data_IF_419258086383
#
_entry.id   IF_419258086383
#
_cell.length_a   1.000
_cell.length_b   1.000
_cell.length_c   1.000
_cell.angle_alpha   90.00
_cell.angle_beta   90.00
_cell.angle_gamma   90.00
#
_symmetry.space_group_name_H-M   'P 1'
#
loop_
_entity.id
_entity.type
_entity.pdbx_description
1 polymer ?
#
# COMPACT_ATOMS: atom_id res chain seq x y z
N UNK A 1 -40.17 1.90 6.55
CA UNK A 1 -38.94 1.72 7.45
C UNK A 1 -37.76 0.65 7.32
N UNK A 2 -36.46 1.27 7.23
CA UNK A 2 -35.55 0.94 6.49
C UNK A 2 -34.83 -0.97 6.55
N UNK A 3 -34.75 -1.37 5.94
CA UNK A 3 -33.86 -2.46 5.91
C UNK A 3 -32.08 -2.43 5.68
N UNK A 4 -31.71 -2.13 6.79
CA UNK A 4 -29.82 -2.32 7.16
C UNK A 4 -28.96 -3.23 6.64
N UNK A 5 -28.46 -3.18 5.43
CA UNK A 5 -27.43 -3.05 5.11
C UNK A 5 -26.60 -4.38 5.57
N UNK A 6 -26.81 -5.54 6.43
CA UNK A 6 -26.22 -6.63 6.85
C UNK A 6 -25.55 -7.43 5.89
N UNK A 7 -25.68 -7.07 4.60
CA UNK A 7 -24.96 -7.35 3.11
C UNK A 7 -23.25 -6.95 2.91
N UNK A 8 -23.16 -5.72 3.58
CA UNK A 8 -21.99 -5.07 3.42
C UNK A 8 -20.93 -5.51 4.52
N UNK A 9 -20.99 -6.10 5.78
CA UNK A 9 -20.36 -6.43 6.50
C UNK A 9 -19.54 -8.23 6.06
N UNK A 10 -20.33 -8.62 5.16
CA UNK A 10 -20.54 -10.53 5.25
C UNK A 10 -19.26 -10.23 4.05
N UNK A 11 -19.31 -9.11 2.83
CA UNK A 11 -18.42 -9.25 1.75
C UNK A 11 -17.22 -8.98 2.35
N UNK A 12 -16.96 -8.52 2.94
CA UNK A 12 -15.64 -8.11 3.82
C UNK A 12 -14.78 -9.16 4.79
N UNK A 13 -15.97 -9.79 5.06
CA UNK A 13 -14.95 -11.40 5.55
C UNK A 13 -14.33 -11.71 4.36
N UNK A 14 -14.71 -12.17 4.07
CA UNK A 14 -14.83 -13.21 2.62
C UNK A 14 -13.34 -13.49 1.64
N UNK A 15 -13.13 -12.04 1.78
CA UNK A 15 -11.53 -12.09 0.67
C UNK A 15 -10.27 -12.21 1.75
N UNK A 16 -10.48 -12.88 2.30
CA UNK A 16 -9.20 -12.87 3.89
C UNK A 16 -8.64 -14.51 4.04
N UNK A 17 -8.92 -15.47 2.86
CA UNK A 17 -9.07 -16.66 2.73
C UNK A 17 -7.48 -17.27 1.90
N UNK A 18 -7.04 -16.49 1.18
CA UNK A 18 -6.53 -17.55 0.37
C UNK A 18 -4.71 -16.53 -0.24
N UNK A 19 -4.04 -16.46 0.43
CA UNK A 19 -2.69 -16.51 -0.07
C UNK A 19 -1.57 -16.10 1.21
N UNK A 20 -0.67 -17.26 1.20
CA UNK A 20 0.14 -17.71 3.00
C UNK A 20 1.21 -16.58 3.25
N UNK A 21 1.48 -16.41 4.59
CA UNK A 21 2.53 -16.03 5.30
C UNK A 21 2.89 -14.52 5.00
N UNK A 22 2.85 -14.08 3.96
CA UNK A 22 3.03 -12.15 3.79
C UNK A 22 1.62 -11.68 3.75
N UNK A 23 0.99 -12.06 3.26
CA UNK A 23 -0.38 -11.19 3.80
C UNK A 23 -1.13 -11.07 5.15
N UNK A 24 -0.38 -12.14 5.82
CA UNK A 24 -0.89 -12.18 7.51
C UNK A 24 -0.10 -10.80 8.58
N UNK A 25 1.22 -10.55 7.72
CA UNK A 25 2.00 -9.22 8.22
C UNK A 25 1.41 -7.86 8.01
N UNK A 26 0.81 -8.35 6.81
CA UNK A 26 0.68 -6.31 6.15
C UNK A 26 -1.40 -6.74 6.71
N UNK A 27 -1.81 -7.43 7.10
CA UNK A 27 -3.12 -7.43 8.04
C UNK A 27 -2.94 -7.32 9.22
N UNK A 28 -1.86 -8.03 10.14
CA UNK A 28 -1.45 -7.46 11.41
C UNK A 28 -1.16 -5.93 11.18
N UNK A 29 -0.41 -5.50 10.48
CA UNK A 29 -0.09 -4.30 10.68
C UNK A 29 -1.02 -2.96 10.42
N UNK A 30 -1.83 -3.80 9.38
CA UNK A 30 -3.04 -2.83 9.15
C UNK A 30 -4.25 -2.83 10.04
N UNK A 31 -4.45 -4.15 10.56
CA UNK A 31 -5.41 -4.46 12.05
C UNK A 31 -4.89 -3.74 13.04
N UNK A 32 -3.33 -3.54 13.92
CA UNK A 32 -2.79 -2.95 14.84
C UNK A 32 -2.81 -1.42 14.32
N UNK A 33 -2.47 -1.25 13.15
CA UNK A 33 -3.37 0.66 12.70
C UNK A 33 -4.48 0.85 12.95
N UNK A 34 -5.25 -0.23 12.47
CA UNK A 34 -6.83 -0.13 12.94
C UNK A 34 -7.36 -0.05 14.71
N UNK A 35 -6.80 -1.01 15.21
CA UNK A 35 -6.41 -1.09 16.83
C UNK A 35 -6.22 0.15 17.22
N UNK A 36 -5.12 0.59 16.67
CA UNK A 36 -5.07 2.07 16.97
C UNK A 36 -5.62 3.40 17.07
N UNK A 37 -6.23 3.03 15.90
CA UNK A 37 -7.53 4.30 15.26
C UNK A 37 -8.75 3.76 16.33
N UNK A 38 -8.93 2.71 16.74
CA UNK A 38 -10.04 1.88 17.25
C UNK A 38 -9.82 2.62 19.08
N UNK A 39 -8.32 2.72 19.56
CA UNK A 39 -7.81 3.54 20.87
C UNK A 39 -8.17 4.73 20.25
N UNK A 40 -8.01 5.43 20.01
CA UNK A 40 -7.84 6.72 19.75
C UNK A 40 -9.33 6.68 19.81
N UNK A 41 -10.42 6.46 18.98
CA UNK A 41 -11.56 6.72 18.56
C UNK A 41 -12.48 6.02 20.06
N UNK A 42 -11.73 4.94 20.84
CA UNK A 42 -12.36 4.36 22.07
C UNK A 42 -11.99 5.65 23.61
N UNK A 43 -11.16 6.50 23.04
CA UNK A 43 -11.09 7.65 24.31
C UNK A 43 -12.34 8.23 24.23
N UNK A 44 -12.10 9.32 25.02
CA UNK A 44 -13.75 10.47 25.63
C UNK A 44 -14.47 10.29 24.23
N UNK A 45 -15.28 9.89 23.90
CA UNK A 45 -15.87 9.91 22.45
C UNK A 45 -16.32 11.01 21.98
N UNK A 46 -15.56 12.62 22.67
CA UNK A 46 -15.92 14.06 21.79
C UNK A 46 -15.25 13.99 21.09
N UNK A 47 -14.39 13.83 20.59
CA UNK A 47 -13.54 13.58 19.13
C UNK A 47 -14.52 13.15 18.18
N UNK A 48 -15.35 13.29 17.26
CA UNK A 48 -15.91 13.51 16.22
C UNK A 48 -14.68 13.36 15.28
N UNK A 49 -14.31 12.26 14.39
CA UNK A 49 -12.92 12.22 13.65
C UNK A 49 -14.11 13.04 12.76
N UNK A 50 -13.89 14.47 12.12
CA UNK A 50 -14.57 14.70 10.67
C UNK A 50 -14.15 14.73 9.57
N UNK A 51 -14.11 13.34 9.10
CA UNK A 51 -13.28 13.30 7.33
C UNK A 51 -14.19 13.40 6.28
N UNK A 52 -13.84 15.24 5.88
CA UNK A 52 -14.41 15.56 4.59
C UNK A 52 -14.17 14.70 3.67
N UNK A 53 -15.14 14.93 2.50
CA UNK A 53 -15.00 13.90 1.80
C UNK A 53 -13.73 14.56 0.59
N UNK A 54 -13.65 15.32 0.97
CA UNK A 54 -12.54 15.91 -0.24
C UNK A 54 -11.27 16.10 0.23
N UNK A 55 -11.10 15.74 1.71
CA UNK A 55 -9.90 15.53 2.44
C UNK A 55 -9.27 13.86 1.75
N UNK A 56 -10.23 12.96 2.04
CA UNK A 56 -10.07 11.44 1.26
C UNK A 56 -9.65 11.53 -0.33
N UNK A 57 -10.29 11.94 -1.12
CA UNK A 57 -9.78 12.22 -2.79
C UNK A 57 -8.82 12.80 -3.07
N UNK A 58 -8.19 13.77 -1.85
CA UNK A 58 -6.91 14.52 -1.70
C UNK A 58 -6.14 13.51 -1.56
N UNK A 59 -6.50 13.11 -0.24
CA UNK A 59 -5.18 11.71 0.04
C UNK A 59 -4.86 10.76 -0.33
N UNK A 60 -5.98 10.02 -1.25
CA UNK A 60 -6.45 9.04 -2.22
C UNK A 60 -5.10 9.59 -3.41
N UNK A 61 -5.35 10.72 -4.01
CA UNK A 61 -4.36 11.61 -4.66
C UNK A 61 -3.35 11.40 -4.71
N UNK A 62 -2.62 12.07 -3.12
CA UNK A 62 -1.30 12.35 -2.82
C UNK A 62 -0.58 11.31 -2.85
N UNK A 63 -0.84 9.87 -2.28
CA UNK A 63 -0.29 8.53 -2.28
C UNK A 63 -0.32 7.83 -3.55
N UNK A 64 -1.63 8.37 -4.33
CA UNK A 64 -1.18 8.05 -5.55
C UNK A 64 -0.43 8.35 -6.02
N UNK A 65 -0.21 9.82 -6.41
CA UNK A 65 1.12 10.33 -7.07
C UNK A 65 2.95 9.54 -6.86
N UNK A 66 2.13 9.20 -5.11
CA UNK A 66 3.92 9.19 -4.53
C UNK A 66 3.89 7.59 -5.00
N UNK A 67 3.18 6.30 -5.38
CA UNK A 67 2.96 5.42 -5.83
C UNK A 67 3.79 5.15 -7.11
N UNK A 68 3.22 6.06 -7.96
CA UNK A 68 3.43 6.25 -9.03
C UNK A 68 5.27 6.46 -9.51
N UNK A 69 5.16 7.75 -8.82
CA UNK A 69 6.44 8.20 -8.32
C UNK A 69 7.64 7.22 -8.52
N UNK A 70 7.53 6.68 -6.95
CA UNK A 70 8.30 5.37 -6.58
C UNK A 70 8.66 4.05 -7.33
N UNK A 71 7.21 3.85 -7.90
CA UNK A 71 7.18 2.92 -8.98
C UNK A 71 8.38 2.89 -10.14
N UNK A 72 8.17 4.43 -11.06
CA UNK A 72 9.34 4.67 -11.53
C UNK A 72 10.56 4.62 -11.28
N UNK A 73 10.76 5.36 -10.18
CA UNK A 73 12.06 5.30 -9.81
C UNK A 73 12.82 3.71 -9.73
N UNK A 74 11.96 2.88 -8.48
CA UNK A 74 12.29 1.72 -8.64
C UNK A 74 12.54 0.91 -9.94
N UNK A 75 12.12 0.97 -10.95
CA UNK A 75 12.31 0.56 -12.06
C UNK A 75 13.50 0.81 -12.48
N UNK A 76 13.63 2.06 -12.49
CA UNK A 76 14.83 2.54 -12.80
C UNK A 76 16.17 2.64 -12.41
N UNK A 77 16.03 1.90 -11.35
CA UNK A 77 17.11 2.09 -10.10
C UNK A 77 17.73 0.26 -9.81
N UNK A 78 16.48 -0.13 -10.18
CA UNK A 78 16.25 -1.85 -9.37
C UNK A 78 17.34 -2.69 -10.69
N UNK A 79 17.74 -2.28 -12.09
CA UNK A 79 19.14 -2.85 -13.07
C UNK A 79 20.23 -2.40 -12.02
N UNK A 80 20.49 -1.31 -11.75
CA UNK A 80 21.78 -0.71 -11.35
C UNK A 80 22.31 -1.50 -10.29
N UNK A 81 21.52 -1.93 -9.63
CA UNK A 81 21.66 -2.68 -7.88
C UNK A 81 22.54 -4.00 -8.50
N UNK A 82 22.53 -4.67 -9.17
CA UNK A 82 23.05 -5.96 -9.68
C UNK A 82 24.38 -6.12 -9.67
N UNK A 83 25.75 -6.14 -8.75
CA UNK A 83 27.05 -6.25 -9.33
C UNK A 83 26.79 -7.30 -9.88
N UNK A 84 27.46 -6.97 -11.41
CA UNK A 84 28.39 -8.16 -11.87
C UNK A 84 29.52 -8.61 -10.87
N UNK A 85 30.04 -9.85 -11.41
CA UNK A 85 31.78 -10.35 -11.02
C UNK A 85 32.71 -10.23 -11.74
N UNK A 86 33.39 -8.94 -11.47
CA UNK A 86 34.38 -9.07 -12.57
C UNK A 86 36.14 -9.61 -12.16
N UNK A 87 36.88 -10.16 -13.08
CA UNK A 87 38.03 -11.18 -12.97
C UNK A 87 38.59 -10.68 -11.93
N UNK A 88 38.57 -11.83 -10.48
CA UNK A 88 39.88 -11.52 -9.80
C UNK A 88 39.33 -10.68 -8.66
N UNK A 89 39.10 -9.55 -8.46
CA UNK A 89 38.78 -8.18 -7.80
C UNK A 89 38.01 -8.53 -6.28
N UNK A 90 37.14 -9.23 -6.55
CA UNK A 90 36.43 -9.38 -5.57
C UNK A 90 35.66 -11.24 -5.58
N UNK A 91 36.06 -11.84 -4.96
CA UNK A 91 35.47 -12.90 -4.58
C UNK A 91 33.91 -13.52 -4.76
N UNK A 92 33.60 -14.40 -5.58
CA UNK A 92 31.90 -15.15 -5.80
C UNK A 92 31.12 -14.44 -4.87
N UNK A 93 31.60 -15.20 -3.85
CA UNK A 93 30.59 -15.40 -2.40
C UNK A 93 30.58 -14.06 -2.11
N UNK A 94 31.75 -12.99 -1.88
CA UNK A 94 30.95 -12.01 -1.65
C UNK A 94 29.90 -10.89 -2.28
N UNK A 95 30.36 -11.38 -4.34
CA UNK A 95 29.14 -10.58 -4.80
C UNK A 95 27.71 -11.35 -4.88
N UNK A 96 27.49 -12.67 -4.54
CA UNK A 96 26.41 -13.19 -3.99
C UNK A 96 26.01 -12.47 -2.59
N UNK A 97 26.67 -12.68 -1.49
CA UNK A 97 26.05 -12.35 -0.26
C UNK A 97 25.71 -10.80 -0.74
N UNK A 98 26.45 -9.98 -1.58
CA UNK A 98 25.97 -8.57 -2.13
C UNK A 98 24.53 -8.59 -2.49
N UNK A 99 24.26 -9.26 -3.93
CA UNK A 99 23.15 -9.40 -4.55
C UNK A 99 21.81 -9.98 -3.76
N UNK A 100 22.04 -10.81 -3.22
CA UNK A 100 21.31 -11.29 -2.08
C UNK A 100 20.81 -10.09 -1.17
N UNK A 101 21.67 -9.68 -0.41
CA UNK A 101 21.40 -8.83 0.30
C UNK A 101 20.33 -7.18 -0.47
N UNK A 102 20.74 -7.46 -1.53
CA UNK A 102 20.28 -6.62 -2.25
C UNK A 102 18.71 -6.24 -2.89
N UNK A 103 19.09 -7.39 -3.65
CA UNK A 103 17.94 -7.97 -4.59
C UNK A 103 17.50 -9.43 -4.61
N UNK A 104 17.68 -10.63 -4.45
CA UNK A 104 17.41 -11.88 -4.65
C UNK A 104 16.71 -12.26 -3.51
N UNK A 105 17.16 -12.15 -2.14
CA UNK A 105 16.61 -12.64 -0.98
C UNK A 105 15.27 -12.35 -1.23
N UNK A 106 14.44 -13.06 -0.21
CA UNK A 106 13.39 -12.53 0.12
C UNK A 106 13.09 -11.14 0.86
N UNK A 107 13.92 -11.42 1.98
CA UNK A 107 14.18 -10.07 2.67
C UNK A 107 14.69 -8.70 2.02
N UNK A 108 15.58 -8.83 1.07
CA UNK A 108 16.25 -8.02 0.37
C UNK A 108 15.63 -6.67 0.52
N UNK A 109 16.12 -5.91 0.46
CA UNK A 109 15.90 -4.20 0.01
C UNK A 109 14.81 -4.23 -1.27
N UNK A 110 15.60 -4.98 -2.67
CA UNK A 110 14.25 -4.75 -3.75
C UNK A 110 12.92 -5.20 -3.18
N UNK A 111 13.11 -5.64 -2.46
CA UNK A 111 11.49 -7.19 -1.83
C UNK A 111 11.03 -5.67 -0.93
N UNK A 112 11.89 -5.80 -0.23
CA UNK A 112 10.97 -4.38 0.81
C UNK A 112 10.52 -3.27 0.15
N UNK A 113 11.23 -2.37 -0.82
CA UNK A 113 10.70 -1.33 -1.13
C UNK A 113 9.40 -2.30 -1.95
N UNK A 114 9.65 -3.21 -3.06
CA UNK A 114 8.15 -3.57 -3.22
C UNK A 114 7.11 -3.99 -2.52
N UNK A 115 7.40 -4.34 -1.74
CA UNK A 115 6.18 -4.48 -0.60
C UNK A 115 5.57 -3.52 -0.28
N UNK A 116 6.20 -2.53 0.21
CA UNK A 116 5.80 -0.89 0.58
C UNK A 116 5.22 -0.43 -0.68
N UNK A 117 5.52 -0.67 -1.78
CA UNK A 117 5.06 0.50 -3.11
C UNK A 117 3.44 -0.42 -3.55
N UNK A 118 3.46 -1.75 -3.47
CA UNK A 118 1.80 -2.65 -3.04
C UNK A 118 1.39 -1.98 -2.00
N UNK A 119 1.46 -1.72 -0.89
CA UNK A 119 1.33 -1.25 0.10
C UNK A 119 0.66 0.13 -0.13
N UNK A 120 0.97 0.85 -0.50
CA UNK A 120 0.75 2.61 -1.54
C UNK A 120 -0.98 2.18 -2.20
N UNK A 121 -0.18 1.42 -3.36
CA UNK A 121 -1.30 1.29 -4.21
C UNK A 121 -2.56 0.83 -3.86
N UNK A 122 -2.31 -0.07 -2.73
CA UNK A 122 -3.98 -0.92 -2.39
C UNK A 122 -4.45 0.43 -1.25
N UNK A 123 -3.58 1.61 -0.52
CA UNK A 123 -4.25 2.29 0.23
C UNK A 123 -4.78 3.16 -0.58
N UNK A 124 -4.24 3.71 -1.78
CA UNK A 124 -4.62 4.53 -2.85
C UNK A 124 -6.03 4.22 -3.25
N UNK A 125 -6.25 2.98 -3.73
CA UNK A 125 -7.30 2.19 -4.00
C UNK A 125 -8.36 2.20 -3.08
N UNK A 126 -8.47 1.55 -1.88
CA UNK A 126 -8.80 2.02 -0.66
C UNK A 126 -9.61 3.26 -0.54
N UNK A 127 -8.97 3.90 -0.68
CA UNK A 127 -9.21 5.76 -0.64
C UNK A 127 -10.31 5.70 -2.24
N UNK A 128 -9.97 5.37 -3.03
CA UNK A 128 -10.74 5.27 -4.01
C UNK A 128 -12.32 5.01 -3.61
N UNK A 129 -12.56 3.84 -3.38
CA UNK A 129 -13.51 2.80 -3.09
C UNK A 129 -14.20 3.97 -1.74
N UNK A 130 -13.76 4.35 -1.10
CA UNK A 130 -14.09 5.56 -0.02
C UNK A 130 -14.43 6.66 -0.53
N UNK A 131 -13.89 6.88 -1.73
CA UNK A 131 -14.12 8.14 -2.67
C UNK A 131 -15.98 8.07 -2.43
N UNK A 132 -16.01 7.01 -3.50
CA UNK A 132 -17.62 6.19 -4.19
C UNK A 132 -18.49 6.52 -3.27
N UNK A 133 -18.01 5.97 -1.41
CA UNK A 133 -18.82 5.75 -1.07
C UNK A 133 -19.86 6.99 -0.34
N UNK A 134 -18.52 8.10 -0.65
CA UNK A 134 -19.10 8.94 -0.44
C UNK A 134 -19.75 10.11 -1.46
N UNK A 135 -20.26 9.55 -2.63
CA UNK A 135 -21.09 9.80 -3.56
C UNK A 135 -20.15 10.40 -4.66
N UNK A 136 -19.01 10.47 -5.11
CA UNK A 136 -18.09 10.63 -6.09
C UNK A 136 -18.26 10.34 -7.34
N UNK A 137 -18.76 10.29 -8.08
CA UNK A 137 -19.01 9.59 -9.68
C UNK A 137 -17.43 8.93 -10.01
N UNK A 138 -17.24 8.52 -10.66
CA UNK A 138 -16.33 7.36 -10.80
C UNK A 138 -15.36 8.22 -12.22
N UNK A 139 -16.24 8.95 -13.13
CA UNK A 139 -15.36 10.29 -13.46
C UNK A 139 -14.42 11.34 -13.05
N UNK A 140 -15.32 11.89 -11.80
CA UNK A 140 -14.41 12.55 -10.85
C UNK A 140 -13.12 12.50 -10.41
N UNK A 141 -13.71 11.10 -10.01
CA UNK A 141 -12.01 9.96 -9.16
C UNK A 141 -11.08 10.03 -10.43
N UNK A 142 -11.63 9.42 -11.33
CA UNK A 142 -10.23 8.95 -12.56
C UNK A 142 -10.09 10.43 -12.89
N UNK A 143 -10.67 12.00 -12.94
CA UNK A 143 -10.13 12.79 -13.21
C UNK A 143 -8.76 13.51 -12.14
N UNK A 144 -9.75 13.21 -10.97
CA UNK A 144 -8.29 13.54 -9.61
C UNK A 144 -6.85 12.64 -9.67
N UNK A 145 -7.47 11.68 -10.11
CA UNK A 145 -5.76 10.39 -10.16
C UNK A 145 -5.35 10.43 -11.05
N UNK A 146 -5.72 11.50 -12.19
CA UNK A 146 -4.74 11.08 -13.29
C UNK A 146 -3.48 11.61 -13.29
N UNK A 147 -2.16 11.23 -13.57
CA UNK A 147 -0.85 12.23 -13.57
C UNK A 147 -1.07 13.19 -14.18
N UNK A 148 -0.32 14.28 -13.33
CA UNK A 148 0.12 14.88 -13.81
C UNK A 148 1.27 15.08 -15.11
N UNK A 149 0.39 15.64 -16.64
CA UNK A 149 1.59 15.41 -17.74
C UNK A 149 2.73 16.04 -17.78
#
# INVERSE_FOLDING_TARGET
>A
MTQENAGADAVLGAAAGLAGGAVAGAVASFKAASSIMDRISSGPSNQQFHVEKDTVLQAGKVIHDQWLFLQEKYSEVLPKLRIVTMDGKVTSDVVTAWNDRLLFHDDSYANRILAYLKALESLSDQLKTSAQQYGFTDEEIMTSFRPKA
#
